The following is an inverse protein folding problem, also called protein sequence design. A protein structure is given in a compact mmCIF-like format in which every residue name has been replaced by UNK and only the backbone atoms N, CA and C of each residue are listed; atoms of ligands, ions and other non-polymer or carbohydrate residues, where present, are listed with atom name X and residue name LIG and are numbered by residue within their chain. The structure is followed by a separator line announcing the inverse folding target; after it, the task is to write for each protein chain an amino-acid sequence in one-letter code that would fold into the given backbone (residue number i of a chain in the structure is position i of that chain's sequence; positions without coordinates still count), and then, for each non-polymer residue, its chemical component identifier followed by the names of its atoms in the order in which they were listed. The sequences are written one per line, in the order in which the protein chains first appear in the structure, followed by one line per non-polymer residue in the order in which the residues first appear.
data_IF_599272954296
#
_entry.id   IF_599272954296
#
_cell.length_a   1.000
_cell.length_b   1.000
_cell.length_c   1.000
_cell.angle_alpha   90.00
_cell.angle_beta   90.00
_cell.angle_gamma   90.00
#
_symmetry.space_group_name_H-M   'P 1'
#
loop_
_entity.id
_entity.type
_entity.pdbx_description
1 polymer ?
#
# COMPACT_ATOMS: atom_id res chain seq x y z
N UNK A 1 -18.04 19.82 11.91
CA UNK A 1 -18.37 19.67 10.33
C UNK A 1 -16.93 20.47 9.42
N UNK A 2 -16.22 19.94 9.03
CA UNK A 2 -14.72 20.24 8.47
C UNK A 2 -13.45 19.66 7.93
N UNK A 3 -13.75 17.87 8.10
CA UNK A 3 -13.02 16.96 8.17
C UNK A 3 -12.54 16.50 6.95
N UNK A 4 -13.31 16.01 6.12
CA UNK A 4 -13.24 15.80 4.96
C UNK A 4 -12.67 16.26 4.20
N UNK A 5 -12.27 17.57 3.98
CA UNK A 5 -11.56 18.26 3.09
C UNK A 5 -9.90 17.96 3.09
N UNK A 6 -9.27 18.24 4.17
CA UNK A 6 -8.28 17.92 4.62
C UNK A 6 -7.22 16.46 4.11
N UNK A 7 -8.29 15.72 3.55
CA UNK A 7 -8.10 14.29 3.49
C UNK A 7 -7.88 14.20 1.58
N UNK A 8 -8.40 15.22 1.17
CA UNK A 8 -7.75 15.09 -0.62
C UNK A 8 -6.90 15.93 -0.44
N UNK A 9 -6.18 16.89 0.09
CA UNK A 9 -4.81 17.53 -0.16
C UNK A 9 -3.49 16.68 -0.19
N UNK A 10 -3.68 15.11 0.44
CA UNK A 10 -3.03 14.84 0.68
C UNK A 10 -2.90 13.53 -0.30
N UNK A 11 -3.91 13.83 -1.06
CA UNK A 11 -3.79 12.63 -2.18
C UNK A 11 -3.48 13.17 -4.03
N UNK A 12 -3.17 14.85 -3.93
CA UNK A 12 -3.30 15.14 -4.96
C UNK A 12 -1.62 15.32 -5.06
N UNK A 13 -0.62 14.99 -4.55
CA UNK A 13 0.70 15.63 -5.02
C UNK A 13 1.56 14.54 -5.57
N UNK A 14 0.94 13.28 -5.67
CA UNK A 14 1.51 11.98 -6.03
C UNK A 14 1.18 11.80 -7.52
N UNK A 15 0.48 12.37 -8.43
CA UNK A 15 0.26 11.98 -9.94
C UNK A 15 0.74 13.23 -10.85
N UNK A 16 1.79 13.06 -10.68
CA UNK A 16 2.94 13.95 -11.44
C UNK A 16 2.86 13.50 -13.14
N UNK A 17 2.27 13.53 -13.19
CA UNK A 17 1.90 13.49 -14.99
C UNK A 17 3.01 14.57 -15.79
N UNK A 18 4.30 13.30 -15.67
CA UNK A 18 5.44 13.75 -17.02
C UNK A 18 5.48 15.00 -17.55
N UNK A 19 6.54 15.85 -17.48
CA UNK A 19 7.23 16.74 -18.90
C UNK A 19 9.10 16.16 -18.94
N UNK A 20 8.98 15.76 -20.42
CA UNK A 20 10.24 15.31 -21.01
C UNK A 20 10.99 16.54 -20.76
N UNK A 21 12.25 15.73 -20.60
CA UNK A 21 13.63 16.77 -20.85
C UNK A 21 13.95 16.75 -21.98
N UNK A 22 14.15 18.40 -22.84
CA UNK A 22 14.59 19.05 -24.23
C UNK A 22 15.23 18.19 -24.65
N UNK A 23 15.07 17.69 -26.06
CA UNK A 23 15.92 17.13 -27.14
C UNK A 23 16.96 17.77 -27.22
N UNK A 24 17.97 17.62 -26.71
CA UNK A 24 19.39 18.76 -26.90
C UNK A 24 20.00 18.28 -28.69
N UNK A 25 20.42 19.23 -29.59
CA UNK A 25 20.49 19.09 -30.74
C UNK A 25 22.21 18.52 -30.65
N UNK A 26 22.36 17.23 -31.76
CA UNK A 26 23.50 16.91 -31.43
C UNK A 26 24.18 17.59 -32.24
N UNK A 27 25.34 18.29 -31.93
CA UNK A 27 26.44 18.48 -32.79
C UNK A 27 27.71 17.32 -33.25
N UNK A 28 27.29 16.57 -34.27
CA UNK A 28 28.82 15.25 -34.45
C UNK A 28 29.69 16.13 -35.04
N UNK A 29 30.72 16.13 -34.06
CA UNK A 29 32.11 16.38 -34.24
C UNK A 29 32.87 14.77 -34.18
N UNK A 30 32.81 14.67 -35.41
CA UNK A 30 33.84 13.06 -35.75
C UNK A 30 34.94 12.96 -34.89
N UNK A 31 35.26 12.46 -34.16
CA UNK A 31 36.40 12.22 -33.60
C UNK A 31 37.44 11.03 -34.34
N UNK A 32 38.31 10.61 -34.11
CA UNK A 32 39.13 9.27 -34.15
C UNK A 32 38.57 8.59 -34.61
N UNK A 33 38.38 7.06 -35.13
CA UNK A 33 37.53 6.00 -34.82
C UNK A 33 38.23 4.90 -33.55
N UNK A 34 39.57 5.02 -33.95
CA UNK A 34 40.16 4.09 -32.90
C UNK A 34 40.59 4.57 -31.68
N UNK A 35 40.85 5.84 -31.05
CA UNK A 35 39.91 6.24 -29.64
C UNK A 35 38.59 6.62 -29.16
N UNK A 36 38.12 6.10 -29.96
CA UNK A 36 35.92 5.90 -29.70
C UNK A 36 36.15 4.50 -29.24
N UNK A 37 36.55 3.65 -30.08
CA UNK A 37 36.15 2.20 -29.65
C UNK A 37 36.38 1.76 -27.94
N UNK A 38 37.81 2.31 -27.47
CA UNK A 38 38.18 1.93 -26.09
C UNK A 38 37.46 2.89 -24.97
N UNK A 39 37.19 3.92 -25.28
CA UNK A 39 36.42 4.89 -24.49
C UNK A 39 34.86 4.21 -24.71
N UNK A 40 34.64 4.24 -25.64
CA UNK A 40 32.91 3.60 -25.80
C UNK A 40 32.92 1.95 -24.93
N UNK A 41 34.04 1.32 -25.06
CA UNK A 41 33.90 -0.08 -24.15
C UNK A 41 33.74 0.39 -22.42
N UNK A 42 34.78 1.16 -22.23
CA UNK A 42 34.53 1.71 -21.04
C UNK A 42 33.26 2.02 -20.34
N UNK A 43 33.08 3.15 -21.33
CA UNK A 43 31.70 4.06 -21.27
C UNK A 43 30.51 3.10 -21.21
N UNK A 44 29.86 2.03 -21.34
CA UNK A 44 29.15 0.81 -21.45
C UNK A 44 29.22 -0.13 -20.47
N UNK A 45 30.38 -0.50 -19.73
CA UNK A 45 30.52 -0.77 -18.80
C UNK A 45 30.58 -0.36 -17.37
N UNK A 46 30.48 1.27 -17.50
CA UNK A 46 30.64 1.76 -16.32
C UNK A 46 28.94 2.30 -16.71
N UNK A 47 28.18 2.24 -17.42
CA UNK A 47 26.72 2.51 -17.56
C UNK A 47 26.10 1.48 -16.98
N UNK A 48 26.38 0.07 -17.26
CA UNK A 48 25.92 -1.21 -16.90
C UNK A 48 26.09 -1.07 -15.40
N UNK A 49 27.57 -0.97 -15.23
CA UNK A 49 27.33 -1.05 -13.58
C UNK A 49 26.87 0.00 -12.49
N UNK A 50 26.29 0.83 -13.19
CA UNK A 50 25.76 1.91 -12.73
C UNK A 50 23.99 1.16 -12.93
N UNK A 51 23.80 0.76 -13.50
CA UNK A 51 21.98 0.14 -14.02
C UNK A 51 22.38 -1.02 -12.85
N UNK A 52 23.10 -2.22 -12.94
CA UNK A 52 22.89 -3.17 -12.03
C UNK A 52 23.30 -2.20 -10.40
N UNK A 53 23.98 -1.03 -10.36
CA UNK A 53 23.75 -0.47 -9.04
C UNK A 53 22.92 -0.14 -8.31
N UNK A 54 22.36 0.74 -9.25
CA UNK A 54 20.57 1.03 -8.94
C UNK A 54 19.77 0.31 -9.00
N UNK A 55 19.69 -1.05 -9.61
CA UNK A 55 18.78 -2.31 -10.16
C UNK A 55 19.16 -2.78 -8.23
N UNK A 56 19.95 -2.95 -7.70
CA UNK A 56 20.43 -3.50 -6.25
C UNK A 56 19.85 -2.54 -5.41
N UNK A 57 20.13 -1.16 -5.30
CA UNK A 57 19.57 -0.34 -4.48
C UNK A 57 17.98 -0.31 -4.73
N UNK A 58 17.45 -0.29 -6.02
CA UNK A 58 15.77 -0.23 -5.71
C UNK A 58 15.22 -1.77 -4.79
N UNK A 59 15.76 -2.82 -4.91
CA UNK A 59 15.75 -4.24 -4.76
C UNK A 59 15.92 -4.14 -3.39
N UNK A 60 17.04 -3.59 -2.52
CA UNK A 60 17.14 -3.61 -1.10
C UNK A 60 15.81 -2.70 -0.88
N UNK A 61 15.63 -1.30 -1.27
CA UNK A 61 14.61 -0.21 -0.80
C UNK A 61 13.41 -0.83 -0.52
N UNK A 62 12.92 -1.95 -2.05
CA UNK A 62 11.33 -2.79 -1.76
C UNK A 62 11.57 -3.95 -0.49
N UNK A 63 12.46 -4.34 -0.52
CA UNK A 63 12.85 -5.15 0.40
C UNK A 63 12.54 -4.82 1.97
N UNK A 64 13.18 -3.70 2.03
CA UNK A 64 13.09 -3.22 3.73
C UNK A 64 11.66 -2.44 3.20
N UNK A 65 11.12 -1.71 2.83
CA UNK A 65 9.46 -1.23 2.42
C UNK A 65 8.27 -2.40 2.73
N UNK A 66 8.69 -3.42 2.25
CA UNK A 66 7.75 -4.44 1.93
C UNK A 66 7.72 -5.28 3.55
N UNK A 67 8.95 -5.42 4.31
CA UNK A 67 8.68 -5.77 5.38
C UNK A 67 7.98 -4.68 6.62
N UNK A 68 8.12 -3.53 6.32
CA UNK A 68 8.15 -2.52 7.16
C UNK A 68 6.27 -2.30 7.23
N UNK A 69 6.18 -2.92 5.68
CA UNK A 69 5.08 -2.72 5.70
C UNK A 69 3.91 -3.34 6.20
N UNK A 70 4.67 -4.73 5.89
CA UNK A 70 3.74 -5.95 6.64
C UNK A 70 4.01 -5.48 7.96
N UNK A 71 4.53 -5.17 8.78
CA UNK A 71 4.60 -4.95 10.04
C UNK A 71 3.56 -3.85 10.58
N UNK A 72 3.37 -2.95 10.10
CA UNK A 72 2.57 -1.75 9.85
C UNK A 72 1.06 -2.02 9.98
N UNK A 73 1.07 -2.89 8.41
CA UNK A 73 -0.13 -3.56 8.16
C UNK A 73 -0.72 -4.34 9.44
N UNK A 74 0.05 -5.00 9.82
CA UNK A 74 -0.64 -6.09 11.10
C UNK A 74 -0.79 -5.41 12.37
N UNK A 75 0.08 -3.92 12.58
CA UNK A 75 -0.63 -3.51 13.57
C UNK A 75 -2.28 -3.09 13.46
N UNK A 76 -2.40 -2.37 12.55
CA UNK A 76 -3.38 -1.53 11.55
C UNK A 76 -4.60 -2.43 11.64
N UNK A 77 -4.16 -3.67 11.34
CA UNK A 77 -5.14 -4.90 11.73
C UNK A 77 -5.58 -5.75 12.74
N UNK A 78 -4.80 -5.29 13.83
CA UNK A 78 -4.85 -5.61 15.03
C UNK A 78 -5.77 -4.49 15.51
N UNK A 79 -5.57 -3.01 15.05
CA UNK A 79 -6.39 -2.04 15.59
C UNK A 79 -7.54 -2.36 14.86
N UNK A 80 -7.98 -2.78 14.26
CA UNK A 80 -9.00 -2.69 13.36
C UNK A 80 -10.30 -4.21 14.03
N UNK A 81 -9.30 -5.31 14.15
CA UNK A 81 -10.03 -5.86 15.00
C UNK A 81 -10.84 -5.56 15.88
N UNK A 82 -9.99 -5.24 16.63
CA UNK A 82 -10.14 -3.88 18.57
C UNK A 82 -11.15 -3.65 18.34
N UNK A 83 -11.40 -3.02 17.30
CA UNK A 83 -12.45 -2.03 16.90
C UNK A 83 -13.98 -2.88 16.44
N UNK A 84 -13.27 -3.37 15.42
CA UNK A 84 -14.61 -5.08 15.36
C UNK A 84 -15.54 -5.31 16.12
N UNK A 85 -14.29 -6.19 17.53
CA UNK A 85 -15.11 -5.88 18.94
C UNK A 85 -15.77 -5.54 19.39
N UNK A 86 -15.35 -4.29 19.63
CA UNK A 86 -16.14 -2.88 20.34
C UNK A 86 -17.09 -2.49 19.92
N UNK A 87 -17.33 -2.30 18.49
CA UNK A 87 -18.60 -2.17 17.79
C UNK A 87 -19.33 -3.02 17.40
N UNK A 88 -19.10 -3.89 16.90
CA UNK A 88 -20.39 -5.18 16.39
C UNK A 88 -20.03 -6.59 16.92
N UNK A 89 -18.89 -7.45 17.32
CA UNK A 89 -18.31 -8.19 17.60
C UNK A 89 -18.70 -9.55 17.19
N UNK A 90 -19.18 -10.78 17.33
CA UNK A 90 -19.93 -11.76 17.04
C UNK A 90 -21.45 -11.67 17.51
N UNK A 91 -21.74 -10.57 17.72
CA UNK A 91 -23.11 -10.64 18.55
C UNK A 91 -24.11 -10.92 17.83
N UNK A 92 -25.75 -11.22 18.14
CA UNK A 92 -26.80 -11.05 17.10
C UNK A 92 -27.70 -9.81 17.09
N UNK A 93 -27.03 -8.67 18.13
CA UNK A 93 -27.84 -7.19 18.48
C UNK A 93 -26.43 -6.71 18.89
N UNK A 94 -27.11 -5.27 18.38
CA UNK A 94 -26.27 -4.03 18.90
C UNK A 94 -25.96 -3.98 20.48
N UNK A 95 -27.21 -3.94 21.20
CA UNK A 95 -27.01 -3.93 22.68
C UNK A 95 -26.07 -4.73 23.33
N UNK A 96 -25.56 -5.84 22.46
CA UNK A 96 -24.61 -6.73 23.34
C UNK A 96 -23.53 -6.51 22.95
N UNK A 97 -23.29 -5.51 22.16
CA UNK A 97 -21.61 -5.38 22.04
C UNK A 97 -20.80 -4.32 23.43
N UNK A 98 -19.60 -4.15 23.34
CA UNK A 98 -18.74 -3.95 24.28
C UNK A 98 -19.00 -2.01 24.11
N UNK A 99 -19.33 -1.84 22.99
CA UNK A 99 -19.64 0.25 23.36
C UNK A 99 -21.39 -0.11 23.82
N UNK A 100 -21.68 -1.07 23.44
CA UNK A 100 -23.85 -0.46 23.69
C UNK A 100 -23.36 -1.07 25.05
N UNK A 101 -22.66 -1.51 25.95
CA UNK A 101 -22.52 -1.91 27.63
C UNK A 101 -21.69 -1.17 28.37
N UNK A 102 -20.64 -0.30 27.48
CA UNK A 102 -19.49 0.26 28.49
C UNK A 102 -18.33 -0.01 28.48
N UNK A 103 -18.05 -1.37 27.81
CA UNK A 103 -16.65 -2.56 28.38
C UNK A 103 -15.79 -1.87 27.12
N UNK A 104 -15.98 -1.32 26.24
CA UNK A 104 -15.04 -1.18 25.06
C UNK A 104 -13.77 -0.86 25.42
N UNK A 105 -12.74 -1.72 24.83
CA UNK A 105 -11.37 -1.62 24.94
C UNK A 105 -10.30 -0.34 24.02
N UNK A 106 -11.11 0.44 23.09
CA UNK A 106 -10.34 1.39 22.38
C UNK A 106 -11.09 2.94 22.79
N UNK A 107 -12.45 2.21 23.66
CA UNK A 107 -13.04 3.83 24.56
C UNK A 107 -13.58 4.87 23.18
N UNK A 108 -13.57 4.22 21.96
CA UNK A 108 -14.06 4.73 20.53
C UNK A 108 -15.35 4.40 20.09
N UNK A 109 -17.07 4.89 20.47
CA UNK A 109 -17.97 3.91 19.89
C UNK A 109 -19.12 5.23 19.16
N UNK A 110 -19.42 4.52 18.30
CA UNK A 110 -20.54 5.43 17.62
C UNK A 110 -20.00 6.09 16.38
N UNK A 111 -20.19 7.25 16.84
CA UNK A 111 -19.50 8.33 15.57
C UNK A 111 -18.43 8.94 15.86
N UNK A 112 -17.15 7.96 16.99
CA UNK A 112 -16.22 8.72 17.15
C UNK A 112 -14.93 8.58 16.38
N UNK A 113 -14.69 9.05 15.99
CA UNK A 113 -13.74 8.50 15.25
C UNK A 113 -12.35 7.89 15.79
N UNK A 114 -12.11 6.24 15.27
CA UNK A 114 -11.07 5.34 15.80
C UNK A 114 -9.41 5.73 15.34
N UNK A 115 -8.91 6.88 15.95
CA UNK A 115 -8.13 7.75 15.55
C UNK A 115 -6.90 6.38 15.32
N UNK A 116 -6.76 5.74 16.58
CA UNK A 116 -5.41 4.52 16.34
C UNK A 116 -5.24 3.90 15.18
N UNK A 117 -6.97 3.42 14.72
CA UNK A 117 -6.64 2.49 13.57
C UNK A 117 -6.70 3.77 12.42
N UNK A 118 -6.95 4.79 12.30
CA UNK A 118 -6.99 5.80 11.03
C UNK A 118 -5.73 5.90 10.69
N UNK A 119 -5.07 6.75 11.86
CA UNK A 119 -3.55 6.73 11.90
C UNK A 119 -2.74 5.40 11.07
N UNK A 120 -2.90 4.50 11.70
CA UNK A 120 -1.99 3.27 11.02
C UNK A 120 -2.19 2.74 9.82
N UNK A 121 -4.01 2.77 9.22
CA UNK A 121 -4.14 2.82 7.99
C UNK A 121 -3.79 3.91 6.85
N UNK A 122 -3.78 4.63 7.47
CA UNK A 122 -3.10 5.96 7.06
C UNK A 122 -1.34 5.64 6.91
N UNK A 123 -0.71 4.85 7.51
CA UNK A 123 0.56 5.02 7.40
C UNK A 123 0.71 3.84 6.38
N UNK A 124 0.21 2.69 6.65
CA UNK A 124 -0.09 1.56 5.78
C UNK A 124 0.11 2.04 4.52
N UNK A 125 -1.41 2.86 4.32
CA UNK A 125 -1.67 3.07 2.78
C UNK A 125 -0.08 3.78 2.54
N UNK A 126 0.31 4.81 2.68
CA UNK A 126 1.42 5.52 2.59
C UNK A 126 2.88 4.36 2.01
N UNK A 127 3.21 3.52 2.92
CA UNK A 127 4.16 2.66 3.23
C UNK A 127 4.10 1.71 1.93
N UNK A 128 2.30 1.07 1.82
CA UNK A 128 2.43 0.40 0.60
C UNK A 128 2.53 0.64 -0.64
N UNK A 129 2.12 2.46 -1.02
CA UNK A 129 2.19 3.08 -1.63
C UNK A 129 3.56 3.47 -2.83
N UNK A 130 4.14 3.25 -1.68
CA UNK A 130 5.83 4.06 -1.66
C UNK A 130 6.27 2.44 -2.27
N UNK A 131 6.36 1.35 -1.58
CA UNK A 131 6.85 -0.10 -1.49
C UNK A 131 6.41 0.12 -3.17
N UNK A 132 5.41 -0.06 -3.57
CA UNK A 132 4.58 0.02 -5.04
C UNK A 132 5.63 0.53 -5.96
N UNK A 133 5.66 1.91 -5.84
CA UNK A 133 6.32 2.72 -6.79
C UNK A 133 7.47 2.64 -6.87
N UNK A 134 8.63 2.10 -6.19
CA UNK A 134 10.00 1.73 -5.67
C UNK A 134 10.17 0.39 -6.65
N UNK A 135 8.98 -0.96 -6.42
CA UNK A 135 9.26 -1.66 -7.33
C UNK A 135 8.34 -1.65 -8.78
N UNK A 136 8.14 -0.69 -8.88
CA UNK A 136 8.54 -0.33 -10.71
C UNK A 136 9.58 0.20 -11.34
N UNK A 137 10.74 0.76 -10.20
CA UNK A 137 11.95 0.98 -10.83
C UNK A 137 12.90 0.02 -10.98
N UNK A 138 12.25 -1.35 -10.27
CA UNK A 138 13.44 -2.23 -10.10
C UNK A 138 13.32 -3.31 -11.92
N UNK A 139 14.32 -3.53 -12.34
CA UNK A 139 14.79 -3.92 -13.42
C UNK A 139 14.90 -6.00 -12.91
N UNK A 140 13.04 -6.42 -13.32
CA UNK A 140 12.93 -7.77 -13.40
C UNK A 140 13.93 -8.70 -14.07
N UNK A 141 14.34 -8.17 -15.25
CA UNK A 141 15.08 -9.32 -15.68
C UNK A 141 16.32 -9.24 -15.11
N UNK A 142 17.50 -8.01 -14.51
CA UNK A 142 18.18 -8.48 -14.19
C UNK A 142 18.08 -9.20 -12.97
N UNK A 143 17.16 -8.76 -11.90
CA UNK A 143 16.91 -9.20 -10.81
C UNK A 143 16.57 -10.96 -11.21
N UNK A 144 15.33 -11.58 -11.79
CA UNK A 144 15.34 -12.41 -12.05
C UNK A 144 16.73 -12.99 -12.04
N UNK A 145 17.90 -12.87 -12.70
CA UNK A 145 19.09 -13.81 -13.08
C UNK A 145 19.98 -13.80 -12.09
N UNK A 146 19.16 -13.01 -10.79
CA UNK A 146 19.89 -14.10 -9.45
C UNK A 146 19.05 -14.44 -8.69
N UNK A 147 17.73 -14.43 -9.08
CA UNK A 147 16.59 -14.87 -7.89
C UNK A 147 15.46 -14.89 -8.72
N UNK A 148 14.86 -16.19 -9.09
CA UNK A 148 13.92 -16.28 -10.22
C UNK A 148 12.24 -15.52 -9.28
N UNK A 149 12.08 -15.49 -7.56
CA UNK A 149 11.54 -15.25 -6.64
C UNK A 149 10.44 -13.53 -7.34
N UNK A 150 11.63 -12.79 -8.40
CA UNK A 150 11.41 -11.40 -8.41
C UNK A 150 10.53 -11.52 -9.48
N UNK A 151 10.43 -12.41 -10.37
CA UNK A 151 9.09 -12.90 -11.36
C UNK A 151 7.95 -13.23 -10.74
N UNK A 152 7.77 -14.01 -9.51
CA UNK A 152 6.41 -13.98 -8.92
C UNK A 152 6.39 -12.37 -8.12
N UNK A 153 6.65 -12.20 -7.30
CA UNK A 153 6.51 -10.72 -7.02
C UNK A 153 6.55 -9.51 -7.99
N UNK A 154 6.78 -9.50 -8.67
CA UNK A 154 6.48 -8.68 -10.23
C UNK A 154 4.92 -8.52 -10.43
N UNK A 155 4.40 -9.86 -10.56
CA UNK A 155 2.91 -10.15 -10.48
C UNK A 155 2.15 -9.93 -9.72
N UNK A 156 2.69 -10.32 -8.38
CA UNK A 156 1.76 -10.25 -7.29
C UNK A 156 2.02 -8.51 -6.36
N UNK A 157 3.23 -8.19 -6.41
CA UNK A 157 2.47 -6.40 -6.15
C UNK A 157 1.72 -6.37 -6.79
N UNK A 158 0.63 -6.20 -7.84
CA UNK A 158 -0.13 -5.73 -8.51
C UNK A 158 -1.59 -6.20 -7.34
N UNK A 159 -2.18 -7.82 -7.66
CA UNK A 159 -3.04 -8.26 -6.46
C UNK A 159 -2.63 -7.61 -5.04
N UNK A 160 -1.66 -7.54 -4.23
CA UNK A 160 -1.39 -6.64 -3.58
C UNK A 160 -1.99 -5.19 -3.38
N UNK A 161 -1.23 -4.69 -4.76
CA UNK A 161 -2.00 -3.03 -4.82
C UNK A 161 -3.46 -3.42 -5.16
N UNK A 162 -4.49 -4.38 -5.51
CA UNK A 162 -5.78 -4.34 -5.81
C UNK A 162 -6.22 -4.41 -4.72
N UNK A 163 -5.45 -5.22 -3.66
CA UNK A 163 -6.78 -5.86 -2.23
C UNK A 163 -6.29 -4.52 -1.62
N UNK A 164 -5.40 -3.61 -1.38
CA UNK A 164 -5.06 -2.33 -1.00
C UNK A 164 -6.29 -1.22 -0.96
N UNK A 165 -6.60 -0.96 -2.22
CA UNK A 165 -7.91 -0.13 -2.87
C UNK A 165 -8.87 -0.78 -2.51
N UNK A 166 -9.28 -2.06 -2.51
CA UNK A 166 -10.43 -2.77 -2.20
C UNK A 166 -10.26 -2.80 -0.60
N UNK A 167 -9.34 -2.65 -0.02
CA UNK A 167 -9.80 -1.95 1.34
C UNK A 167 -9.89 -0.47 1.66
N UNK A 168 -9.16 0.26 0.90
CA UNK A 168 -9.59 1.65 1.56
C UNK A 168 -10.91 2.15 1.22
N UNK A 169 -11.51 0.86 -0.38
CA UNK A 169 -12.78 1.17 -0.47
C UNK A 169 -13.91 0.77 0.42
N UNK A 170 -13.36 -0.44 1.31
CA UNK A 170 -14.43 -1.18 1.91
C UNK A 170 -14.30 0.20 3.49
N UNK A 171 -13.10 0.13 3.76
CA UNK A 171 -13.52 1.30 4.71
C UNK A 171 -13.86 2.44 4.56
N UNK A 172 -14.12 2.91 3.42
CA UNK A 172 -15.00 4.89 3.24
C UNK A 172 -16.57 4.31 2.95
N UNK A 173 -16.44 3.20 1.94
CA UNK A 173 -17.75 2.57 1.97
C UNK A 173 -18.74 2.38 3.83
N UNK A 174 -17.87 1.62 4.46
CA UNK A 174 -18.12 1.72 5.72
C UNK A 174 -18.28 2.60 7.12
N UNK A 175 -17.74 3.30 6.92
CA UNK A 175 -17.32 4.87 7.39
C UNK A 175 -18.50 5.91 6.87
N UNK A 176 -18.96 5.74 5.92
CA UNK A 176 -20.13 6.45 5.27
C UNK A 176 -20.95 6.08 4.58
N UNK A 177 -21.68 4.38 5.51
CA UNK A 177 -23.34 4.05 5.11
C UNK A 177 -23.85 5.09 5.46
N UNK A 178 -24.43 5.48 6.61
CA UNK A 178 -25.70 6.38 7.09
C UNK A 178 -25.24 7.63 5.66
N UNK A 179 -24.28 8.33 6.12
CA UNK A 179 -24.41 9.40 4.62
C UNK A 179 -25.04 8.91 3.12
N UNK A 180 -24.73 7.87 3.05
CA UNK A 180 -25.03 6.85 1.59
C UNK A 180 -26.09 6.21 1.25
N UNK A 181 -27.00 6.39 3.05
CA UNK A 181 -28.18 5.81 2.83
C UNK A 181 -28.58 4.50 2.69
N UNK A 182 -27.81 3.36 2.55
CA UNK A 182 -27.56 1.81 2.28
C UNK A 182 -27.67 1.40 3.74
N UNK A 183 -27.02 1.90 5.07
CA UNK A 183 -27.15 1.30 6.52
C UNK A 183 -27.13 2.24 7.31
N UNK A 184 -27.89 2.17 8.45
CA UNK A 184 -27.97 2.32 9.74
C UNK A 184 -27.37 1.62 10.78
N UNK A 185 -26.33 2.25 11.79
CA UNK A 185 -25.71 1.21 12.39
C UNK A 185 -26.81 0.86 13.29
N UNK A 186 -27.73 1.28 14.07
CA UNK A 186 -29.06 1.07 14.92
C UNK A 186 -30.11 0.06 14.22
N UNK A 187 -30.43 0.68 13.29
CA UNK A 187 -31.68 -0.14 12.52
C UNK A 187 -30.90 -1.27 11.60
N UNK A 188 -30.05 -1.19 11.06
CA UNK A 188 -29.27 -2.19 10.14
C UNK A 188 -28.02 -3.01 10.49
N UNK A 189 -27.95 -2.98 11.77
CA UNK A 189 -26.89 -3.53 12.70
C UNK A 189 -26.01 -4.68 11.87
N UNK A 190 -27.32 -5.81 11.58
CA UNK A 190 -26.61 -7.19 11.44
C UNK A 190 -25.80 -6.49 9.45
N UNK A 191 -26.43 -5.86 8.61
CA UNK A 191 -25.77 -5.38 7.65
C UNK A 191 -24.39 -4.70 8.00
N UNK A 192 -24.23 -4.06 8.43
CA UNK A 192 -23.41 -3.13 8.94
C UNK A 192 -22.47 -4.58 9.72
N UNK A 193 -22.47 -5.56 10.23
CA UNK A 193 -21.58 -6.47 10.97
C UNK A 193 -20.80 -7.72 10.12
N UNK A 194 -22.12 -7.58 8.80
CA UNK A 194 -21.55 -8.82 7.62
C UNK A 194 -20.52 -7.81 7.12
N UNK A 195 -20.67 -6.39 6.63
CA UNK A 195 -19.86 -5.83 5.71
C UNK A 195 -18.72 -5.38 6.62
N UNK A 196 -18.60 -5.06 8.05
CA UNK A 196 -17.28 -4.97 8.86
C UNK A 196 -16.65 -6.50 9.05
N UNK A 197 -16.95 -7.46 8.96
CA UNK A 197 -16.59 -8.79 8.93
C UNK A 197 -16.28 -9.27 7.62
N UNK A 198 -16.47 -9.06 6.36
CA UNK A 198 -16.15 -9.18 4.93
C UNK A 198 -14.67 -8.03 4.78
N UNK A 199 -15.12 -6.84 5.32
CA UNK A 199 -13.80 -6.16 5.66
C UNK A 199 -12.46 -6.49 6.14
N UNK A 200 -12.79 -7.04 7.56
CA UNK A 200 -11.54 -7.54 8.51
C UNK A 200 -11.02 -8.74 7.56
N UNK A 201 -12.10 -10.17 7.07
CA UNK A 201 -11.52 -11.00 6.47
C UNK A 201 -10.49 -10.37 4.60
N UNK A 202 -11.30 -9.08 4.32
CA UNK A 202 -10.11 -9.13 3.54
C UNK A 202 -8.87 -8.33 3.58
N UNK A 203 -8.90 -7.49 4.91
CA UNK A 203 -7.76 -7.28 5.60
C UNK A 203 -6.55 -8.33 5.55
N UNK A 204 -7.54 -9.32 6.65
CA UNK A 204 -6.90 -10.64 6.56
C UNK A 204 -6.06 -10.90 5.40
N UNK A 205 -6.80 -11.43 4.34
CA UNK A 205 -6.36 -11.56 2.86
C UNK A 205 -5.31 -10.66 2.57
N UNK A 206 -5.47 -9.49 2.19
CA UNK A 206 -4.39 -8.62 1.98
C UNK A 206 -3.39 -8.72 2.63
N UNK A 207 -2.95 -9.18 3.70
CA UNK A 207 -2.30 -9.08 5.28
C UNK A 207 -1.27 -10.48 4.74
N UNK A 208 -2.03 -11.45 4.12
CA UNK A 208 -1.24 -12.98 3.98
C UNK A 208 -0.86 -12.47 2.48
N UNK A 209 -1.04 -11.64 1.62
CA UNK A 209 -0.71 -11.77 0.11
C UNK A 209 0.70 -10.38 0.62
N UNK A 210 1.09 -9.60 1.34
CA UNK A 210 1.67 -8.47 1.84
C UNK A 210 3.01 -9.69 2.55
N UNK A 211 2.47 -10.52 3.46
CA UNK A 211 3.51 -11.35 3.96
C UNK A 211 4.40 -12.27 3.35
N UNK A 212 3.47 -12.76 1.94
CA UNK A 212 4.01 -13.74 1.15
C UNK A 212 5.28 -12.86 0.27
N UNK A 213 4.53 -11.52 0.11
CA UNK A 213 5.29 -11.32 -1.29
C UNK A 213 6.67 -10.80 -0.48
N UNK A 214 6.65 -10.22 0.81
CA UNK A 214 7.62 -9.90 1.62
C UNK A 214 8.95 -11.39 1.58
N UNK A 215 7.97 -12.40 1.85
CA UNK A 215 9.12 -13.89 2.15
C UNK A 215 9.56 -14.02 0.88
N UNK A 216 8.71 -13.95 -0.48
CA UNK A 216 9.52 -14.28 -1.86
C UNK A 216 10.77 -13.01 -1.98
N UNK A 217 10.95 -11.90 -0.92
CA UNK A 217 12.13 -11.18 -1.74
C UNK A 217 13.37 -11.66 -0.51
N UNK A 218 13.19 -12.17 0.63
CA UNK A 218 14.60 -12.66 1.45
C UNK A 218 15.14 -14.00 0.93
#
# INVERSE_FOLDING_TARGET
MMTGLAALLWTTSTWGLALRPPSVPIALTVAPIAQLEDTTELSLDAEAMRAEQHDATMREWTRTLSAVTVAVFAAAGTLGALQFHDEYGFHDEYADTACARGDALLDHCGEQTPWAHLIAVGATAGLGLTTFVLSTQVDYDIAARHDADWRIYEVTRWVGLGMFVAQAIGGFLLANAERFGWADPQDDFDTMQAFAIAHLGLGAATLGVEVFNTLILF
#
